data_IF_842880816059
#
_entry.id   IF_842880816059
#
_cell.length_a   1.000
_cell.length_b   1.000
_cell.length_c   1.000
_cell.angle_alpha   90.00
_cell.angle_beta   90.00
_cell.angle_gamma   90.00
#
_symmetry.space_group_name_H-M   'P 1'
#
loop_
_entity.id
_entity.type
_entity.pdbx_description
1 polymer ?
#
# COMPACT_ATOMS: atom_id res chain seq x y z
N UNK A 1 26.19 -37.82 -12.64
CA UNK A 1 26.73 -37.03 -11.78
C UNK A 1 26.43 -37.88 -10.49
N UNK A 2 27.32 -38.50 -9.61
CA UNK A 2 27.14 -39.39 -8.24
C UNK A 2 26.95 -38.48 -7.13
N UNK A 3 25.40 -38.78 -6.71
CA UNK A 3 25.07 -37.82 -5.23
C UNK A 3 25.90 -37.65 -4.32
N UNK A 4 26.12 -36.69 -3.82
CA UNK A 4 27.38 -36.76 -2.97
C UNK A 4 26.71 -36.57 -1.21
N UNK A 5 26.92 -37.88 -0.48
CA UNK A 5 27.15 -38.21 0.74
C UNK A 5 27.21 -37.58 1.91
N UNK A 6 26.66 -36.73 2.55
CA UNK A 6 26.76 -35.74 3.51
C UNK A 6 27.10 -36.68 4.84
N UNK A 7 25.95 -37.38 4.95
CA UNK A 7 26.36 -38.52 6.54
C UNK A 7 25.54 -39.87 6.16
N UNK A 8 25.34 -40.70 6.63
CA UNK A 8 24.50 -41.80 6.91
C UNK A 8 23.48 -41.63 7.95
N UNK A 9 22.41 -41.52 8.20
CA UNK A 9 21.08 -41.20 9.40
C UNK A 9 21.26 -43.01 9.44
N UNK A 10 21.67 -43.81 10.49
CA UNK A 10 21.44 -44.68 11.42
C UNK A 10 20.06 -45.03 12.14
N UNK A 11 19.09 -45.78 11.63
CA UNK A 11 17.66 -46.15 12.25
C UNK A 11 18.68 -46.94 13.62
N UNK A 12 17.76 -46.27 14.54
CA UNK A 12 18.33 -46.41 15.80
C UNK A 12 17.20 -47.45 15.97
N UNK A 13 15.78 -47.74 15.41
CA UNK A 13 15.20 -49.17 15.35
C UNK A 13 15.44 -50.58 14.95
N UNK A 14 16.91 -49.80 13.91
CA UNK A 14 16.93 -51.96 13.20
C UNK A 14 17.09 -51.63 11.69
N UNK A 15 16.24 -50.72 11.30
CA UNK A 15 16.30 -50.33 9.85
C UNK A 15 17.76 -50.37 8.87
N UNK A 16 17.57 -50.27 7.69
CA UNK A 16 19.11 -49.87 6.85
C UNK A 16 19.25 -48.49 6.85
N UNK A 17 20.58 -48.11 7.14
CA UNK A 17 21.40 -46.72 7.07
C UNK A 17 20.73 -46.03 5.69
N UNK A 18 20.23 -44.69 6.11
CA UNK A 18 19.68 -43.95 5.01
C UNK A 18 20.75 -42.80 4.79
N UNK A 19 21.10 -42.87 3.29
CA UNK A 19 21.71 -41.41 3.47
C UNK A 19 21.83 -40.31 3.00
N UNK A 20 22.02 -39.40 3.72
CA UNK A 20 21.98 -38.21 3.88
C UNK A 20 22.44 -37.53 2.52
N UNK A 21 21.62 -36.92 1.68
CA UNK A 21 22.19 -36.31 0.52
C UNK A 21 22.49 -34.63 0.77
N UNK A 22 23.96 -34.60 0.07
CA UNK A 22 24.02 -33.21 0.39
C UNK A 22 22.84 -32.28 -1.13
N UNK A 23 21.79 -32.02 -0.74
CA UNK A 23 21.27 -30.98 -1.59
C UNK A 23 21.69 -29.52 -1.50
N UNK A 24 21.95 -29.97 -2.98
CA UNK A 24 22.46 -28.18 -3.07
C UNK A 24 21.98 -26.85 -2.91
N UNK A 25 21.75 -25.80 -2.21
CA UNK A 25 21.12 -24.76 -1.76
C UNK A 25 20.11 -24.42 -2.84
N UNK A 26 19.10 -24.36 -2.95
CA UNK A 26 17.99 -24.21 -3.90
C UNK A 26 18.44 -22.55 -4.37
N UNK A 27 18.82 -22.12 -5.57
CA UNK A 27 19.26 -20.92 -5.98
C UNK A 27 18.19 -20.09 -5.71
N UNK A 28 18.30 -18.98 -5.13
CA UNK A 28 17.48 -17.63 -4.69
C UNK A 28 16.62 -17.49 -6.10
N UNK A 29 15.49 -17.62 -6.06
CA UNK A 29 14.61 -17.64 -7.50
C UNK A 29 14.37 -16.15 -7.87
N UNK A 30 15.26 -15.39 -7.44
CA UNK A 30 15.10 -14.01 -7.95
C UNK A 30 16.33 -13.01 -7.51
N UNK A 31 17.74 -12.54 -8.44
CA UNK A 31 18.15 -11.67 -8.21
C UNK A 31 17.87 -10.81 -7.35
N UNK A 32 18.85 -9.78 -6.94
CA UNK A 32 18.58 -8.78 -6.01
C UNK A 32 17.87 -7.38 -6.82
N UNK A 33 17.18 -7.02 -6.12
CA UNK A 33 16.33 -6.31 -7.04
C UNK A 33 16.64 -4.97 -7.53
N UNK A 34 17.61 -4.76 -7.06
CA UNK A 34 18.93 -3.11 -7.83
C UNK A 34 19.11 -4.15 -9.56
N UNK A 35 19.07 -5.32 -9.74
CA UNK A 35 19.84 -6.00 -10.75
C UNK A 35 18.43 -6.55 -11.92
N UNK A 36 16.93 -6.28 -11.10
CA UNK A 36 16.05 -6.61 -12.18
C UNK A 36 15.65 -5.49 -13.16
N UNK A 37 15.52 -6.63 -14.48
CA UNK A 37 15.01 -6.21 -15.56
C UNK A 37 13.85 -5.19 -15.52
N UNK A 38 13.76 -4.30 -16.03
CA UNK A 38 12.50 -3.22 -16.14
C UNK A 38 11.37 -4.10 -16.14
N UNK A 39 11.34 -5.14 -17.31
CA UNK A 39 9.75 -6.30 -17.20
C UNK A 39 9.66 -6.96 -16.53
N UNK A 40 10.77 -7.09 -15.25
CA UNK A 40 10.51 -8.54 -13.69
C UNK A 40 9.83 -7.17 -12.73
N UNK A 41 10.47 -6.26 -13.12
CA UNK A 41 9.87 -4.98 -12.27
C UNK A 41 9.26 -4.69 -12.09
N UNK A 42 8.50 -4.40 -13.01
CA UNK A 42 6.89 -4.38 -13.91
C UNK A 42 6.13 -5.62 -13.25
N UNK A 43 6.50 -6.32 -13.11
CA UNK A 43 5.73 -7.99 -13.19
C UNK A 43 5.66 -7.84 -11.78
N UNK A 44 6.37 -7.84 -11.06
CA UNK A 44 6.51 -7.96 -9.57
C UNK A 44 5.65 -6.68 -8.93
N UNK A 45 5.69 -5.71 -9.49
CA UNK A 45 5.00 -4.72 -9.29
C UNK A 45 3.71 -4.78 -9.22
N UNK A 46 3.32 -5.18 -10.58
CA UNK A 46 2.16 -5.87 -10.51
C UNK A 46 1.15 -6.86 -9.75
N UNK A 47 1.89 -7.86 -9.74
CA UNK A 47 2.07 -9.04 -8.78
C UNK A 47 1.80 -8.69 -7.14
N UNK A 48 2.29 -7.96 -6.40
CA UNK A 48 2.39 -7.29 -5.29
C UNK A 48 1.05 -6.90 -5.31
N UNK A 49 0.38 -5.58 -6.48
CA UNK A 49 -0.83 -5.05 -6.25
C UNK A 49 -1.84 -5.72 -6.48
N UNK A 50 -1.58 -7.40 -6.95
CA UNK A 50 -2.35 -8.09 -7.18
C UNK A 50 -3.13 -9.08 -6.02
N UNK A 51 -1.35 -8.95 -4.80
CA UNK A 51 -1.21 -9.39 -3.85
C UNK A 51 -2.45 -9.13 -2.88
N UNK A 52 -1.89 -7.52 -2.89
CA UNK A 52 -2.64 -6.35 -1.88
C UNK A 52 -3.94 -6.25 -2.28
N UNK A 53 -4.70 -6.73 -2.95
CA UNK A 53 -5.92 -6.51 -3.77
C UNK A 53 -6.65 -8.16 -2.84
N UNK A 54 -5.70 -9.26 -3.13
CA UNK A 54 -6.59 -10.38 -2.69
C UNK A 54 -6.62 -10.84 -1.42
N UNK A 55 -5.43 -10.25 -0.50
CA UNK A 55 -5.71 -10.35 0.70
C UNK A 55 -6.76 -9.69 1.42
N UNK A 56 -7.69 -8.66 1.49
CA UNK A 56 -8.59 -8.18 1.41
C UNK A 56 -9.87 -9.14 1.60
N UNK A 57 -10.24 -10.09 1.42
CA UNK A 57 -11.51 -10.82 1.86
C UNK A 57 -11.54 -10.66 3.35
N UNK A 58 -11.05 -10.13 3.91
CA UNK A 58 -11.37 -9.67 5.39
C UNK A 58 -10.50 -8.83 6.31
N UNK A 59 -11.27 -7.74 6.54
CA UNK A 59 -11.09 -6.95 7.94
C UNK A 59 -9.74 -6.21 7.05
N UNK A 60 -9.97 -5.34 6.65
CA UNK A 60 -9.45 -3.54 6.89
C UNK A 60 -9.21 -2.54 6.42
N UNK A 61 -10.19 -1.70 6.65
CA UNK A 61 -9.70 -0.27 5.84
C UNK A 61 -8.49 0.31 5.99
N UNK A 62 -7.57 1.07 4.99
CA UNK A 62 -6.73 1.15 4.83
C UNK A 62 -6.26 2.54 6.07
N UNK A 63 -5.36 2.42 6.80
CA UNK A 63 -4.96 3.47 7.78
C UNK A 63 -5.02 4.78 6.95
N UNK A 64 -4.12 4.73 6.49
CA UNK A 64 -3.97 6.52 5.21
C UNK A 64 -6.11 7.43 5.44
N UNK A 65 -6.63 5.95 4.93
CA UNK A 65 -7.77 6.62 4.70
C UNK A 65 -9.03 6.35 5.89
N UNK A 66 -8.79 5.45 7.07
CA UNK A 66 -9.21 6.25 8.29
C UNK A 66 -8.52 7.62 9.01
N UNK A 67 -7.30 7.53 8.90
CA UNK A 67 -6.77 9.32 9.32
C UNK A 67 -7.51 10.54 8.74
N UNK A 68 -7.83 10.00 7.06
CA UNK A 68 -8.29 11.15 6.59
C UNK A 68 -9.70 11.24 7.05
N UNK A 69 -10.49 10.63 7.29
CA UNK A 69 -11.87 10.28 7.60
C UNK A 69 -11.53 10.74 9.33
N UNK A 70 -10.88 10.40 9.90
CA UNK A 70 -10.55 10.75 11.57
C UNK A 70 -10.15 12.47 11.19
N UNK A 71 -9.25 12.78 10.50
CA UNK A 71 -9.27 14.25 10.27
C UNK A 71 -10.00 15.35 10.02
N UNK A 72 -10.59 14.59 8.55
CA UNK A 72 -12.51 15.56 8.41
C UNK A 72 -13.11 15.39 9.62
N UNK A 73 -13.32 14.42 10.14
CA UNK A 73 -14.33 14.44 11.58
C UNK A 73 -13.98 15.28 12.57
N UNK A 74 -12.54 15.33 12.54
CA UNK A 74 -12.34 16.00 13.88
C UNK A 74 -11.89 18.20 13.65
N UNK A 75 -12.41 18.09 12.28
CA UNK A 75 -12.28 19.56 11.54
C UNK A 75 -13.87 19.68 11.99
N UNK A 76 -14.35 18.90 11.67
CA UNK A 76 -16.13 19.04 12.13
C UNK A 76 -16.58 18.94 13.34
N UNK A 77 -15.88 18.43 14.30
CA UNK A 77 -15.92 18.84 16.17
C UNK A 77 -15.14 20.08 16.40
N UNK A 78 -14.41 20.49 15.50
CA UNK A 78 -14.28 21.75 15.65
C UNK A 78 -12.49 21.76 16.74
N UNK A 79 -12.49 20.43 16.86
CA UNK A 79 -11.19 19.85 16.83
C UNK A 79 -10.06 21.00 17.01
N UNK A 80 -9.09 21.24 17.30
CA UNK A 80 -7.45 22.05 17.01
C UNK A 80 -6.89 21.06 15.89
N UNK A 81 -6.46 21.37 14.78
CA UNK A 81 -5.79 20.27 14.04
C UNK A 81 -4.13 21.19 13.65
N UNK A 82 -3.75 20.58 12.60
CA UNK A 82 -2.72 21.04 12.50
C UNK A 82 -2.77 21.51 10.95
N UNK A 83 -2.80 22.55 10.68
CA UNK A 83 -3.46 23.39 9.66
C UNK A 83 -2.91 22.92 7.94
N UNK A 84 -1.86 22.93 7.92
CA UNK A 84 -0.66 22.51 7.25
C UNK A 84 -0.84 20.67 6.50
N UNK A 85 -1.24 20.09 7.75
CA UNK A 85 -1.24 18.46 7.43
C UNK A 85 -2.90 18.62 6.50
N UNK A 86 -4.08 19.28 7.79
CA UNK A 86 -5.03 19.49 7.18
C UNK A 86 -5.52 19.64 5.75
N UNK A 87 -4.49 20.70 5.22
CA UNK A 87 -4.40 21.26 3.81
C UNK A 87 -3.80 20.31 2.89
N UNK A 88 -2.95 19.62 3.35
CA UNK A 88 -2.31 18.57 2.82
C UNK A 88 -3.24 17.02 2.15
N UNK A 89 -3.72 17.00 3.50
CA UNK A 89 -4.89 16.04 3.47
C UNK A 89 -6.13 16.36 2.34
N UNK A 90 -6.78 17.53 2.56
CA UNK A 90 -7.86 17.55 1.41
C UNK A 90 -7.28 17.86 0.33
N UNK A 91 -6.30 18.24 -0.08
CA UNK A 91 -5.70 18.81 -1.66
C UNK A 91 -5.59 17.35 -2.32
N UNK A 92 -4.86 16.12 -1.17
CA UNK A 92 -4.57 14.99 -1.58
C UNK A 92 -5.75 13.90 -2.24
N UNK A 93 -7.00 14.30 -1.21
CA UNK A 93 -8.49 13.28 -1.62
C UNK A 93 -8.77 13.95 -2.89
N UNK A 94 -8.89 15.47 -3.24
CA UNK A 94 -9.12 16.11 -4.23
C UNK A 94 -7.97 15.74 -5.88
N UNK A 95 -7.29 15.55 -5.38
CA UNK A 95 -6.28 14.85 -6.33
C UNK A 95 -5.50 16.46 -6.72
N UNK A 96 -5.24 17.33 -5.93
CA UNK A 96 -4.42 18.70 -6.39
C UNK A 96 -3.30 18.13 -6.37
N UNK A 97 -2.55 17.81 -5.51
CA UNK A 97 -1.53 16.70 -5.59
C UNK A 97 -1.19 15.42 -5.10
N UNK A 98 0.19 14.54 -5.52
CA UNK A 98 0.10 13.37 -5.13
C UNK A 98 0.70 13.30 -3.50
N UNK A 99 0.50 12.04 -2.86
CA UNK A 99 1.64 11.93 -2.06
C UNK A 99 2.42 10.87 -2.30
N UNK A 100 3.04 10.00 -1.90
CA UNK A 100 3.87 9.10 -2.24
C UNK A 100 3.26 7.93 -2.83
N UNK A 101 1.80 8.28 -2.69
CA UNK A 101 0.49 7.75 -4.11
C UNK A 101 -0.62 8.18 -4.12
N UNK A 102 -1.28 8.16 -5.43
CA UNK A 102 -2.27 9.24 -5.61
C UNK A 102 -3.16 8.52 -4.93
N UNK A 103 -4.26 9.36 -4.35
CA UNK A 103 -5.75 8.92 -3.17
C UNK A 103 -6.40 8.09 -4.25
N UNK A 104 -6.58 8.58 -5.70
CA UNK A 104 -7.04 7.06 -6.56
C UNK A 104 -6.76 5.75 -6.80
N UNK A 105 -4.98 5.78 -6.58
CA UNK A 105 -4.21 4.60 -6.67
C UNK A 105 -4.58 4.17 -5.28
N UNK A 106 -4.65 4.52 -4.07
CA UNK A 106 -5.20 4.17 -3.01
C UNK A 106 -6.31 4.02 -2.89
N UNK A 107 -7.24 4.51 -3.61
CA UNK A 107 -8.59 3.81 -3.48
C UNK A 107 -9.26 2.81 -4.12
N UNK A 108 -8.19 2.73 -5.60
CA UNK A 108 -8.44 1.89 -6.59
C UNK A 108 -7.65 0.16 -5.82
N UNK A 109 -6.03 0.79 -4.97
CA UNK A 109 -5.86 -0.17 -4.03
C UNK A 109 -6.64 -0.96 -3.10
N UNK A 110 -7.77 -0.15 -2.33
CA UNK A 110 -8.22 -0.72 -1.55
C UNK A 110 -9.58 -1.32 -2.06
N UNK A 111 -10.51 -0.72 -3.22
CA UNK A 111 -11.58 -1.22 -4.04
C UNK A 111 -12.56 -0.68 -2.91
N UNK A 112 -12.18 1.00 -2.38
CA UNK A 112 -12.96 2.01 -2.21
C UNK A 112 -13.07 3.00 -3.77
N UNK A 113 -14.30 3.50 -3.57
CA UNK A 113 -14.76 4.48 -4.67
C UNK A 113 -14.51 5.89 -4.38
N UNK A 114 -12.99 6.36 -4.53
CA UNK A 114 -12.46 7.84 -4.86
C UNK A 114 -13.54 8.89 -4.18
N UNK A 115 -14.71 8.46 -5.13
CA UNK A 115 -15.51 9.75 -5.17
C UNK A 115 -16.28 9.82 -3.29
N UNK A 116 -16.27 8.62 -2.94
CA UNK A 116 -16.82 8.55 -1.35
C UNK A 116 -16.78 9.76 -0.25
N UNK A 117 -15.18 10.03 -0.27
CA UNK A 117 -14.93 11.53 0.38
C UNK A 117 -14.79 12.56 -0.33
N UNK A 118 -14.56 12.41 -1.58
CA UNK A 118 -14.56 13.74 -2.73
C UNK A 118 -15.89 14.07 -2.12
N UNK A 119 -17.09 13.44 -1.81
CA UNK A 119 -18.53 13.50 -2.29
C UNK A 119 -18.84 14.08 -0.67
N UNK A 120 -18.40 13.64 0.54
CA UNK A 120 -18.85 13.98 1.58
C UNK A 120 -17.99 15.33 1.98
N UNK A 121 -16.49 15.43 1.34
CA UNK A 121 -15.95 17.03 1.08
C UNK A 121 -17.03 18.27 0.58
N UNK A 122 -17.51 18.20 -0.19
CA UNK A 122 -18.19 18.82 -1.12
C UNK A 122 -19.59 19.34 -0.62
N UNK A 123 -20.09 17.77 0.05
CA UNK A 123 -21.84 17.84 0.19
C UNK A 123 -21.83 18.69 1.95
N UNK A 124 -20.50 18.86 2.45
CA UNK A 124 -20.36 19.46 4.14
C UNK A 124 -20.14 20.53 3.84
N UNK A 125 -20.80 21.71 4.08
CA UNK A 125 -20.67 23.41 4.16
C UNK A 125 -19.52 23.46 4.31
N UNK A 126 -19.04 23.00 5.89
CA UNK A 126 -17.45 23.33 5.86
C UNK A 126 -16.34 23.02 5.32
N UNK A 127 -16.26 21.62 5.33
CA UNK A 127 -14.98 21.11 4.40
C UNK A 127 -15.05 22.01 2.90
N UNK A 128 -16.11 21.98 2.42
CA UNK A 128 -16.23 22.54 1.23
C UNK A 128 -16.06 24.17 0.82
N UNK A 129 -16.02 24.86 2.14
CA UNK A 129 -15.46 25.87 1.93
C UNK A 129 -14.00 26.31 2.55
N UNK A 130 -13.39 25.36 3.28
CA UNK A 130 -12.34 24.98 3.57
C UNK A 130 -11.14 24.74 2.10
N UNK A 131 -12.15 23.93 1.05
CA UNK A 131 -11.50 23.20 0.03
C UNK A 131 -11.42 24.64 -0.80
N UNK A 132 -12.53 25.62 -1.12
CA UNK A 132 -12.41 27.07 -2.03
C UNK A 132 -11.39 27.54 -1.44
N UNK A 133 -11.23 27.93 -0.21
CA UNK A 133 -10.20 28.16 0.27
C UNK A 133 -8.92 27.82 -0.04
N UNK A 134 -8.61 26.48 -0.38
CA UNK A 134 -7.70 25.71 -0.21
C UNK A 134 -6.72 26.17 -2.07
N UNK A 135 -8.20 25.67 -2.79
CA UNK A 135 -8.00 25.88 -4.70
C UNK A 135 -7.60 27.66 -4.64
N UNK A 136 -8.00 28.92 -3.87
CA UNK A 136 -7.41 29.80 -3.75
C UNK A 136 -6.46 30.42 -3.61
N UNK A 137 -5.54 29.39 -2.19
CA UNK A 137 -4.13 29.89 -2.25
C UNK A 137 -3.32 28.70 -3.37
N UNK A 138 -3.72 27.22 -3.91
CA UNK A 138 -3.02 26.76 -4.53
C UNK A 138 -2.69 27.33 -5.65
N UNK A 139 -3.87 27.90 -6.84
CA UNK A 139 -4.25 28.21 -7.69
C UNK A 139 -4.52 29.46 -7.78
N UNK A 140 -4.14 30.58 -7.04
CA UNK A 140 -4.62 31.84 -7.43
C UNK A 140 -5.82 32.00 -7.83
N UNK A 141 -6.70 33.25 -7.75
CA UNK A 141 -7.59 33.56 -7.89
C UNK A 141 -7.74 34.03 -9.60
N UNK A 142 -8.76 33.06 -10.29
CA UNK A 142 -8.77 33.44 -11.86
C UNK A 142 -10.20 34.45 -11.08
N UNK A 143 -9.71 35.71 -10.92
CA UNK A 143 -11.01 36.49 -10.95
C UNK A 143 -10.60 37.21 -12.45
#
# INVERSE_FOLDING_TARGET
MKPKVAAWQLDIFGGEATPVLVVPPKPDPLPDPQYWSASVREGMIDALITLARDSRRGDRMPESLMDCAAMLSDRLRNVKLDVDDYRATLGWIMGYWDGALSYEHVCSVNGIDPETLQSVIFETPLLARDLAELRRICFGSLL
#
